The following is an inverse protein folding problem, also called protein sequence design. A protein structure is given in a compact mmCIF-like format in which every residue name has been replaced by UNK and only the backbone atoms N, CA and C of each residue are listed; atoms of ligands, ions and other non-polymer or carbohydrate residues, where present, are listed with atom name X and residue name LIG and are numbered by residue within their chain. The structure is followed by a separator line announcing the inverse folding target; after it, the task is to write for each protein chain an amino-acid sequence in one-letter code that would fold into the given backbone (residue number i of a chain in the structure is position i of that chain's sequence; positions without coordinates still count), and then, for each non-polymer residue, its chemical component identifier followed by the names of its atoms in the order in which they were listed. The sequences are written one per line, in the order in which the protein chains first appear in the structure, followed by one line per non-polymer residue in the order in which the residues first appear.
data_IF_421539549778
#
_entry.id   IF_421539549778
#
_cell.length_a   1.000
_cell.length_b   1.000
_cell.length_c   1.000
_cell.angle_alpha   90.00
_cell.angle_beta   90.00
_cell.angle_gamma   90.00
#
_symmetry.space_group_name_H-M   'P 1'
#
loop_
_entity.id
_entity.type
_entity.pdbx_description
1 polymer ?
#
# COMPACT_ATOMS: atom_id res chain seq x y z
N UNK A 1 16.66 -10.25 -30.63
CA UNK A 1 15.64 -10.14 -30.98
C UNK A 1 14.64 -11.70 -29.79
N UNK A 2 14.96 -12.74 -30.32
CA UNK A 2 14.40 -13.88 -29.31
C UNK A 2 14.31 -13.03 -27.47
N UNK A 3 15.36 -12.72 -27.25
CA UNK A 3 14.76 -12.36 -25.65
C UNK A 3 13.92 -11.03 -25.57
N UNK A 4 14.20 -10.47 -26.36
CA UNK A 4 13.43 -8.53 -26.57
C UNK A 4 11.25 -9.61 -26.41
N UNK A 5 11.39 -10.19 -27.71
CA UNK A 5 10.34 -10.72 -27.65
C UNK A 5 9.81 -11.85 -26.62
N UNK A 6 10.49 -12.55 -26.02
CA UNK A 6 10.22 -13.22 -24.80
C UNK A 6 9.86 -11.94 -24.04
N UNK A 7 11.06 -11.13 -23.41
CA UNK A 7 10.46 -10.60 -22.10
C UNK A 7 9.62 -9.69 -22.46
N UNK A 8 8.84 -9.22 -23.42
CA UNK A 8 7.53 -8.31 -23.93
C UNK A 8 6.59 -9.15 -24.14
N UNK A 9 6.53 -10.67 -23.94
CA UNK A 9 5.58 -11.63 -23.54
C UNK A 9 5.36 -11.83 -22.46
N UNK A 10 6.45 -11.92 -21.34
CA UNK A 10 6.15 -11.88 -20.32
C UNK A 10 5.63 -10.66 -19.40
N UNK A 11 5.83 -9.59 -20.21
CA UNK A 11 5.11 -8.55 -19.63
C UNK A 11 3.80 -8.55 -19.95
N UNK A 12 3.53 -9.07 -20.94
CA UNK A 12 2.28 -9.16 -21.73
C UNK A 12 1.36 -9.74 -20.53
N UNK A 13 1.78 -11.39 -20.31
CA UNK A 13 1.36 -12.39 -19.58
C UNK A 13 1.14 -11.31 -17.96
N UNK A 14 2.25 -10.84 -17.42
CA UNK A 14 2.22 -9.97 -16.27
C UNK A 14 1.33 -9.43 -15.82
N UNK A 15 1.17 -7.94 -17.31
CA UNK A 15 -0.24 -7.40 -17.36
C UNK A 15 -1.82 -8.15 -16.80
N UNK A 16 -1.89 -9.40 -18.05
CA UNK A 16 -3.03 -10.05 -17.54
C UNK A 16 -2.87 -10.62 -16.21
N UNK A 17 -2.39 -11.20 -15.46
CA UNK A 17 -2.48 -11.71 -14.57
C UNK A 17 -2.96 -10.65 -13.36
N UNK A 18 -1.73 -9.72 -13.60
CA UNK A 18 -1.98 -8.63 -12.39
C UNK A 18 -3.67 -7.73 -12.69
N UNK A 19 -4.11 -7.51 -13.96
CA UNK A 19 -5.72 -6.83 -14.19
C UNK A 19 -6.57 -7.85 -13.76
N UNK A 20 -6.59 -9.35 -14.07
CA UNK A 20 -7.71 -10.58 -13.65
C UNK A 20 -7.27 -10.94 -12.34
N UNK A 21 -6.12 -10.68 -11.58
CA UNK A 21 -6.28 -10.88 -10.09
C UNK A 21 -6.62 -9.73 -9.39
N UNK A 22 -6.16 -8.36 -9.54
CA UNK A 22 -7.25 -6.95 -8.99
C UNK A 22 -8.90 -7.62 -9.00
N UNK A 23 -9.22 -8.02 -10.18
CA UNK A 23 -10.28 -7.56 -10.42
C UNK A 23 -11.20 -9.21 -9.41
N UNK A 24 -10.78 -10.60 -9.48
CA UNK A 24 -11.05 -11.50 -8.46
C UNK A 24 -11.21 -11.01 -7.19
N UNK A 25 -9.79 -10.30 -6.55
CA UNK A 25 -9.60 -9.54 -5.46
C UNK A 25 -10.48 -9.02 -4.82
N UNK A 26 -10.63 -8.15 -5.74
CA UNK A 26 -11.81 -6.98 -5.29
C UNK A 26 -13.16 -7.31 -5.28
N UNK A 27 -13.58 -8.68 -6.30
CA UNK A 27 -14.87 -8.85 -6.25
C UNK A 27 -15.05 -10.40 -5.20
N UNK A 28 -14.21 -10.63 -4.78
CA UNK A 28 -13.87 -11.70 -3.80
C UNK A 28 -13.85 -11.09 -2.50
N UNK A 29 -13.30 -9.99 -2.21
CA UNK A 29 -13.75 -9.22 -1.37
C UNK A 29 -14.51 -8.39 -0.88
N UNK A 30 -15.44 -8.19 -1.99
CA UNK A 30 -16.71 -7.32 -1.77
C UNK A 30 -17.69 -8.46 -1.40
N UNK A 31 -17.83 -9.56 -1.94
CA UNK A 31 -18.96 -10.36 -1.89
C UNK A 31 -18.76 -11.31 -0.35
N UNK A 32 -17.10 -11.22 -0.10
CA UNK A 32 -17.42 -11.70 1.67
C UNK A 32 -17.41 -10.76 2.68
N UNK A 33 -16.93 -9.26 2.07
CA UNK A 33 -17.75 -8.11 2.77
C UNK A 33 -19.01 -8.14 3.55
N UNK A 34 -19.88 -8.45 2.22
CA UNK A 34 -21.27 -8.43 2.70
C UNK A 34 -21.48 -9.80 3.24
N UNK A 35 -21.09 -11.09 2.74
CA UNK A 35 -21.82 -11.96 3.71
C UNK A 35 -21.54 -12.14 4.90
N UNK A 36 -20.17 -11.33 5.24
CA UNK A 36 -20.14 -12.04 6.87
C UNK A 36 -20.32 -10.39 7.33
N UNK A 37 -20.83 -9.29 6.89
CA UNK A 37 -21.54 -8.22 7.55
C UNK A 37 -20.54 -7.94 8.33
N UNK A 38 -19.33 -7.09 7.43
CA UNK A 38 -18.69 -6.02 8.06
C UNK A 38 -18.43 -5.16 6.79
N UNK A 39 -18.07 -3.82 6.63
CA UNK A 39 -17.46 -2.73 6.35
C UNK A 39 -17.18 -2.96 4.72
N UNK A 40 -16.98 -3.01 3.73
CA UNK A 40 -16.51 -2.99 2.58
C UNK A 40 -14.81 -2.65 2.71
N UNK A 41 -14.67 -1.45 3.87
CA UNK A 41 -13.92 -0.25 4.19
C UNK A 41 -12.58 -1.42 4.63
N UNK A 42 -13.42 -1.95 5.97
CA UNK A 42 -12.87 -3.09 6.87
C UNK A 42 -11.96 -4.29 5.92
N UNK A 43 -12.38 -4.94 5.21
CA UNK A 43 -12.20 -5.60 4.17
C UNK A 43 -10.83 -5.00 3.31
N UNK A 44 -11.19 -4.01 2.91
CA UNK A 44 -10.03 -3.46 2.19
C UNK A 44 -8.70 -2.81 2.76
N UNK A 45 -8.75 -2.59 4.48
CA UNK A 45 -8.19 -2.20 5.42
C UNK A 45 -7.00 -3.48 5.46
N UNK A 46 -7.84 -4.58 5.50
CA UNK A 46 -7.55 -5.84 6.04
C UNK A 46 -7.20 -6.81 4.97
N UNK A 47 -8.07 -7.36 4.13
CA UNK A 47 -7.87 -9.12 3.45
C UNK A 47 -7.19 -8.62 2.10
N UNK A 48 -7.38 -7.04 1.38
CA UNK A 48 -6.83 -6.62 0.61
C UNK A 48 -5.47 -6.07 0.54
N UNK A 49 -5.70 -5.37 1.56
CA UNK A 49 -3.97 -4.20 2.11
C UNK A 49 -3.14 -5.68 1.77
N UNK A 50 -3.99 -6.56 3.21
CA UNK A 50 -2.27 -7.57 3.68
C UNK A 50 -2.30 -8.35 2.03
N UNK A 51 -3.13 -8.98 1.25
CA UNK A 51 -2.20 -8.99 0.27
C UNK A 51 -2.14 -8.66 -1.05
N UNK A 52 -2.61 -7.41 -1.19
CA UNK A 52 -1.65 -6.64 -2.04
C UNK A 52 -0.12 -6.30 -1.06
N UNK A 53 0.04 -6.05 -0.47
CA UNK A 53 1.62 -5.84 0.57
C UNK A 53 2.26 -7.03 0.70
N UNK A 54 1.93 -8.25 0.39
CA UNK A 54 2.70 -9.38 0.73
C UNK A 54 3.80 -9.49 0.30
N UNK A 55 3.94 -8.62 -1.30
CA UNK A 55 5.67 -8.79 -1.80
C UNK A 55 6.37 -7.81 -1.00
N UNK A 56 5.76 -6.48 -0.47
CA UNK A 56 6.75 -5.75 0.37
C UNK A 56 7.11 -6.50 2.08
N UNK A 57 6.38 -7.61 2.53
CA UNK A 57 6.38 -8.09 3.49
C UNK A 57 7.47 -8.88 3.40
N UNK A 58 7.81 -10.08 2.43
CA UNK A 58 8.42 -11.02 2.05
C UNK A 58 9.41 -10.28 1.39
N UNK A 59 10.02 -9.37 0.85
CA UNK A 59 11.20 -8.34 0.24
C UNK A 59 11.83 -7.64 1.83
N UNK A 60 10.88 -7.12 2.67
CA UNK A 60 11.53 -6.33 3.72
C UNK A 60 12.16 -7.24 4.82
N UNK A 61 11.48 -8.40 5.11
CA UNK A 61 11.99 -9.44 5.62
C UNK A 61 13.20 -10.43 5.55
N UNK A 62 13.15 -10.79 3.69
CA UNK A 62 14.21 -11.34 3.63
C UNK A 62 15.28 -10.57 3.27
N UNK A 63 15.30 -8.84 3.24
CA UNK A 63 16.75 -7.86 3.00
C UNK A 63 17.21 -7.86 4.42
N UNK A 64 16.57 -8.15 5.51
CA UNK A 64 16.40 -8.12 6.69
C UNK A 64 17.10 -9.30 7.79
N UNK A 65 16.54 -10.30 6.89
CA UNK A 65 17.42 -11.62 7.74
C UNK A 65 18.88 -11.85 6.37
N UNK A 66 18.87 -11.26 5.33
CA UNK A 66 19.99 -11.33 4.73
C UNK A 66 20.94 -9.89 5.01
N UNK A 67 20.79 -9.04 6.24
CA UNK A 67 21.39 -7.84 6.65
C UNK A 67 21.44 -6.76 5.33
N UNK A 68 20.58 -7.39 4.37
CA UNK A 68 20.55 -5.14 3.69
C UNK A 68 19.03 -4.92 4.12
N UNK A 69 18.88 -3.89 5.58
CA UNK A 69 18.60 -3.52 5.96
C UNK A 69 18.09 -1.89 5.24
N UNK A 70 19.02 -1.41 4.70
CA UNK A 70 18.72 -0.40 3.97
C UNK A 70 17.54 -0.84 2.24
N UNK A 71 17.64 -1.83 2.31
CA UNK A 71 16.37 -2.34 1.24
C UNK A 71 15.43 -2.53 2.13
N UNK A 72 15.24 -2.88 3.31
CA UNK A 72 13.94 -2.77 3.71
C UNK A 72 13.54 -1.98 4.09
N UNK A 73 14.11 -1.03 4.60
CA UNK A 73 13.62 0.51 4.84
C UNK A 73 13.26 1.46 3.74
N UNK A 74 14.08 1.12 2.73
CA UNK A 74 13.79 1.68 1.08
C UNK A 74 12.80 1.35 0.65
N UNK A 75 12.28 0.08 0.58
CA UNK A 75 11.35 -0.44 0.12
C UNK A 75 9.83 0.16 0.64
N UNK A 76 10.24 -0.33 2.34
CA UNK A 76 8.60 0.46 2.88
C UNK A 76 8.11 1.87 2.94
N UNK A 77 9.11 2.53 2.86
CA UNK A 77 8.97 3.82 3.05
C UNK A 77 8.85 4.59 1.72
N UNK A 78 9.11 3.94 0.52
CA UNK A 78 8.65 4.19 -0.81
C UNK A 78 7.75 4.19 -1.47
N UNK A 79 6.95 2.29 -0.98
CA UNK A 79 6.01 2.13 -1.30
C UNK A 79 4.84 2.81 -0.34
N UNK A 80 4.97 3.21 0.79
CA UNK A 80 3.89 4.40 1.44
C UNK A 80 3.82 5.34 0.91
N UNK A 81 4.87 6.41 0.40
CA UNK A 81 4.71 7.33 -0.40
C UNK A 81 4.15 6.67 -1.98
N UNK A 82 4.49 6.08 -2.52
CA UNK A 82 3.18 5.48 -3.75
C UNK A 82 2.37 5.20 -3.47
N UNK A 83 1.45 4.71 -2.78
CA UNK A 83 0.40 4.48 -2.17
C UNK A 83 -0.38 5.59 -2.30
N UNK A 84 0.35 6.42 -1.60
CA UNK A 84 -0.70 7.79 -1.81
C UNK A 84 -0.46 8.72 -2.76
N UNK A 85 0.82 8.59 -3.18
CA UNK A 85 0.81 10.01 -4.10
C UNK A 85 0.67 9.42 -5.68
N UNK A 86 1.15 8.30 -5.44
CA UNK A 86 0.65 7.70 -7.16
C UNK A 86 -0.69 6.84 -7.12
N UNK A 87 -0.94 6.01 -6.18
CA UNK A 87 -2.12 5.08 -6.22
C UNK A 87 -3.37 5.77 -5.82
N UNK A 88 -3.70 6.15 -4.85
CA UNK A 88 -4.49 7.18 -4.49
C UNK A 88 -4.51 8.31 -5.86
N UNK A 89 -3.43 9.20 -6.29
CA UNK A 89 -3.28 10.04 -7.51
C UNK A 89 -3.91 9.23 -8.83
N UNK A 90 -3.90 8.13 -9.02
CA UNK A 90 -4.25 7.41 -10.52
C UNK A 90 -5.85 7.36 -9.99
N UNK A 91 -5.95 6.40 -9.05
CA UNK A 91 -7.71 5.79 -8.62
C UNK A 91 -8.50 6.97 -8.70
N UNK A 92 -7.87 8.31 -7.77
CA UNK A 92 -9.04 9.40 -8.28
C UNK A 92 -9.11 10.57 -9.37
N UNK A 93 -8.01 10.50 -9.91
CA UNK A 93 -8.05 10.85 -11.50
C UNK A 93 -8.90 9.95 -12.61
N UNK A 94 -9.10 8.79 -12.26
CA UNK A 94 -10.08 7.58 -12.98
C UNK A 94 -11.66 8.35 -12.61
N UNK A 95 -11.89 8.17 -11.13
CA UNK A 95 -13.41 8.60 -10.84
C UNK A 95 -12.97 8.98 -9.36
N UNK A 96 -13.78 9.68 -8.94
CA UNK A 96 -13.61 10.54 -7.72
C UNK A 96 -14.13 9.56 -6.97
N UNK A 97 -13.17 9.47 -5.49
CA UNK A 97 -13.43 9.24 -4.42
C UNK A 97 -14.11 9.38 -3.44
N UNK A 98 -14.89 9.06 -3.19
CA UNK A 98 -15.88 9.26 -1.71
C UNK A 98 -15.40 8.78 -0.15
N UNK A 99 -15.00 9.76 0.29
CA UNK A 99 -14.42 9.04 1.79
C UNK A 99 -15.59 9.34 2.92
N UNK A 100 -16.06 8.40 3.11
CA UNK A 100 -16.96 8.94 4.42
C UNK A 100 -16.17 9.74 6.32
N UNK A 101 -16.90 10.48 6.05
CA UNK A 101 -17.03 11.18 7.27
C UNK A 101 -16.09 10.62 8.32
N UNK A 102 -16.37 9.08 8.82
CA UNK A 102 -15.95 8.33 10.17
C UNK A 102 -15.12 7.83 9.64
N UNK A 103 -14.69 7.51 8.48
CA UNK A 103 -13.80 7.08 8.03
C UNK A 103 -12.10 7.89 8.01
N UNK A 104 -12.25 9.58 7.41
CA UNK A 104 -11.04 10.27 7.78
C UNK A 104 -11.18 10.54 8.81
N UNK A 105 -11.87 10.69 10.44
CA UNK A 105 -11.32 10.62 11.53
C UNK A 105 -11.21 9.50 12.32
N UNK A 106 -11.09 8.59 11.72
CA UNK A 106 -10.62 7.33 12.35
C UNK A 106 -9.36 6.83 11.28
N UNK A 107 -9.52 5.69 9.91
CA UNK A 107 -8.96 5.02 9.52
C UNK A 107 -7.41 6.38 8.99
N UNK A 108 -7.94 7.11 8.84
CA UNK A 108 -7.08 8.03 7.68
C UNK A 108 -6.10 9.15 8.91
N UNK A 109 -6.81 9.38 9.89
CA UNK A 109 -6.19 10.12 10.64
C UNK A 109 -5.25 9.07 11.25
N UNK A 110 -5.85 7.75 11.78
CA UNK A 110 -4.62 6.60 12.64
C UNK A 110 -3.57 6.81 11.62
N UNK A 111 -3.91 5.99 10.07
CA UNK A 111 -2.62 6.02 9.41
C UNK A 111 -1.39 7.14 9.67
N UNK A 112 -1.69 8.30 8.77
CA UNK A 112 -1.40 9.46 9.28
C UNK A 112 -0.85 9.91 10.23
N UNK A 113 -1.44 9.80 11.59
CA UNK A 113 -0.58 9.36 12.89
C UNK A 113 0.10 8.18 13.23
N UNK A 114 0.17 7.23 12.42
CA UNK A 114 1.38 5.70 11.99
C UNK A 114 2.31 6.67 11.69
N UNK A 115 2.09 7.31 10.68
CA UNK A 115 3.52 7.77 9.88
C UNK A 115 4.37 9.27 11.05
N UNK A 116 3.49 9.91 11.44
CA UNK A 116 4.06 10.41 12.89
C UNK A 116 4.99 9.93 13.72
N UNK A 117 3.99 8.91 14.20
CA UNK A 117 4.28 8.23 15.78
C UNK A 117 6.17 7.24 14.92
N UNK A 118 6.18 6.84 13.45
CA UNK A 118 7.52 6.23 12.95
C UNK A 118 8.59 7.30 13.07
N UNK A 119 8.30 8.81 12.44
CA UNK A 119 9.11 9.63 12.83
C UNK A 119 9.66 10.10 14.02
N UNK A 120 8.74 9.93 15.18
CA UNK A 120 8.97 10.03 16.25
C UNK A 120 9.89 9.06 17.04
N UNK A 121 9.81 7.42 16.95
CA UNK A 121 10.65 6.42 17.34
C UNK A 121 11.59 6.71 16.38
N UNK A 122 11.90 7.28 15.23
CA UNK A 122 13.23 7.30 14.33
C UNK A 122 14.40 8.17 15.03
N UNK A 123 13.58 9.55 15.64
CA UNK A 123 13.96 10.00 16.30
C UNK A 123 14.72 10.70 17.68
N UNK A 124 14.47 9.60 18.35
CA UNK A 124 15.18 9.11 19.55
C UNK A 124 16.32 10.27 20.14
N UNK A 125 17.41 9.58 19.43
CA UNK A 125 18.54 9.57 19.69
C UNK A 125 18.89 11.21 19.53
N UNK A 126 17.56 12.13 18.50
CA UNK A 126 18.02 13.83 18.84
C UNK A 126 17.22 14.35 20.13
N UNK A 127 16.27 13.10 20.99
CA UNK A 127 15.54 13.22 22.26
C UNK A 127 16.76 13.12 23.17
N UNK A 128 17.72 12.36 22.83
CA UNK A 128 18.44 11.97 23.89
C UNK A 128 18.13 10.76 24.67
N UNK A 129 17.35 9.72 24.32
CA UNK A 129 17.01 8.57 24.90
C UNK A 129 18.16 7.15 24.04
N UNK A 130 18.63 7.28 22.90
CA UNK A 130 18.82 6.82 22.62
C UNK A 130 20.12 6.68 21.62
N UNK A 131 21.67 5.96 21.35
CA UNK A 131 22.68 6.48 20.67
C UNK A 131 22.43 6.10 19.43
N UNK A 132 21.53 5.34 19.23
CA UNK A 132 21.32 4.47 17.70
C UNK A 132 19.93 5.50 17.05
N UNK A 133 20.75 5.65 15.57
CA UNK A 133 19.27 6.46 14.94
C UNK A 133 18.71 5.56 13.88
N UNK A 134 17.23 5.31 14.74
CA UNK A 134 16.84 4.36 13.67
C UNK A 134 15.71 3.18 14.28
N UNK A 135 15.01 1.97 14.08
CA UNK A 135 14.20 1.44 14.88
C UNK A 135 14.77 0.33 15.28
N UNK A 136 14.75 0.26 16.98
CA UNK A 136 15.52 -1.28 17.65
C UNK A 136 13.96 -1.84 18.06
N UNK A 137 14.24 -3.08 18.99
CA UNK A 137 13.80 -3.67 18.83
C UNK A 137 12.31 -3.70 19.84
N UNK A 138 12.87 -2.60 20.73
CA UNK A 138 11.50 -2.08 21.39
C UNK A 138 10.76 -1.18 20.61
N UNK A 139 10.68 -0.42 19.33
CA UNK A 139 10.12 0.42 18.77
C UNK A 139 9.38 -0.14 17.91
N UNK A 140 9.69 -1.60 17.93
CA UNK A 140 9.30 -2.53 16.65
C UNK A 140 8.15 -3.26 17.67
N UNK A 141 8.53 -3.06 18.87
CA UNK A 141 6.83 -3.87 19.59
C UNK A 141 6.09 -2.89 19.78
N UNK A 142 6.29 -1.32 19.60
CA UNK A 142 5.30 -0.54 20.28
C UNK A 142 4.48 -0.50 18.73
N UNK A 143 5.43 -0.39 17.68
CA UNK A 143 4.62 -0.69 16.36
C UNK A 143 3.62 -1.78 15.90
N UNK A 144 3.78 -2.97 16.10
CA UNK A 144 3.22 -3.98 16.51
C UNK A 144 2.11 -4.05 17.32
N UNK A 145 1.94 -3.25 18.59
CA UNK A 145 1.25 -3.11 19.57
C UNK A 145 0.44 -2.18 18.54
N UNK A 146 0.63 -0.93 18.45
CA UNK A 146 -0.39 -0.36 17.36
C UNK A 146 -1.07 -0.52 16.37
N UNK A 147 -0.67 -1.69 15.48
CA UNK A 147 -1.30 -2.63 14.67
C UNK A 147 -2.15 -3.09 15.23
N UNK A 148 -1.94 -4.07 16.27
CA UNK A 148 -2.64 -4.98 16.99
C UNK A 148 -4.30 -4.05 17.20
N UNK A 149 -3.76 -2.87 18.28
CA UNK A 149 -4.89 -2.18 18.44
C UNK A 149 -5.90 -1.26 17.60
N UNK A 150 -5.24 -0.81 16.79
CA UNK A 150 -5.83 -0.95 15.10
C UNK A 150 -6.75 -1.36 14.40
N UNK A 151 -6.41 -2.84 14.41
CA UNK A 151 -7.32 -3.94 14.00
C UNK A 151 -8.65 -4.38 14.86
N UNK A 152 -7.97 -4.15 16.75
CA UNK A 152 -9.13 -4.45 17.93
C UNK A 152 -10.12 -3.46 17.32
N UNK A 153 -9.85 -1.95 17.22
CA UNK A 153 -10.50 -0.84 16.96
C UNK A 153 -11.57 -1.01 15.89
N UNK A 154 -10.71 -1.23 14.96
CA UNK A 154 -11.62 -1.52 13.14
C UNK A 154 -12.66 -1.99 13.12
N UNK A 155 -12.09 -3.83 13.74
CA UNK A 155 -13.78 -4.68 13.94
C UNK A 155 -14.66 -4.34 14.59
N UNK A 156 -13.96 -4.04 16.28
CA UNK A 156 -15.20 -3.42 17.32
C UNK A 156 -16.24 -2.74 16.66
N UNK A 157 -15.78 -1.70 15.61
CA UNK A 157 -16.37 -0.54 15.02
C UNK A 157 -17.27 -0.40 14.03
N UNK A 158 -17.14 -1.79 13.49
CA UNK A 158 -17.59 -2.45 12.00
C UNK A 158 -18.93 -3.33 11.73
N UNK A 159 -19.65 -3.25 12.59
CA UNK A 159 -20.65 -3.45 12.92
C UNK A 159 -21.88 -2.68 12.20
N UNK A 160 -22.00 -3.37 10.71
CA UNK A 160 -22.92 -2.46 9.67
C UNK A 160 -24.11 -2.19 10.43
N UNK A 161 -24.97 -1.67 9.98
CA UNK A 161 -26.80 -2.25 10.54
C UNK A 161 -27.18 -3.12 9.95
N UNK A 162 -27.48 -4.91 10.95
CA UNK A 162 -28.06 -5.49 10.03
C UNK A 162 -28.96 -5.56 8.80
N UNK A 163 -29.85 -4.52 9.19
CA UNK A 163 -30.94 -4.44 8.12
C UNK A 163 -30.55 -4.04 7.22
N UNK A 164 -29.60 -3.30 6.91
CA UNK A 164 -29.01 -3.05 5.27
C UNK A 164 -28.13 -3.92 4.36
N UNK A 165 -27.92 -4.66 5.64
CA UNK A 165 -27.04 -5.95 5.18
C UNK A 165 -27.59 -6.80 4.76
N UNK A 166 -29.24 -6.93 5.24
CA UNK A 166 -29.85 -7.76 4.61
C UNK A 166 -30.72 -7.69 3.45
N UNK A 167 -30.96 -6.45 3.34
CA UNK A 167 -31.63 -5.77 1.99
C UNK A 167 -30.51 -5.76 0.78
N UNK A 168 -29.13 -5.55 0.83
CA UNK A 168 -28.64 -6.42 -0.13
C UNK A 168 -27.88 -7.08 -0.57
N UNK A 169 -28.15 -8.30 0.47
CA UNK A 169 -27.97 -9.62 0.27
C UNK A 169 -28.57 -10.44 -0.57
N UNK A 170 -30.01 -9.70 -1.01
CA UNK A 170 -30.82 -10.61 -1.71
C UNK A 170 -30.75 -10.57 -3.40
N UNK A 171 -29.52 -9.63 -3.75
CA UNK A 171 -29.71 -9.09 -4.97
C UNK A 171 -28.63 -9.35 -5.79
N UNK A 172 -27.76 -10.51 -5.00
CA UNK A 172 -26.33 -11.04 -5.38
C UNK A 172 -26.21 -12.68 -5.61
N UNK A 173 -25.86 -13.12 -6.84
CA UNK A 173 -25.68 -14.68 -6.97
C UNK A 173 -25.55 -15.50 -5.97
N UNK A 174 -25.71 -16.88 -5.50
CA UNK A 174 -25.42 -17.57 -4.09
C UNK A 174 -23.68 -17.90 -4.56
N UNK A 175 -22.97 -17.33 -4.11
CA UNK A 175 -21.52 -17.78 -4.41
C UNK A 175 -21.11 -18.52 -2.60
N UNK A 176 -20.82 -19.18 -3.03
CA UNK A 176 -20.31 -19.93 -1.28
C UNK A 176 -19.20 -19.31 -1.18
N UNK A 177 -19.12 -19.14 0.33
CA UNK A 177 -18.07 -18.59 0.90
C UNK A 177 -16.40 -19.35 0.21
N UNK A 178 -16.14 -20.50 -0.03
CA UNK A 178 -15.47 -21.13 -0.20
C UNK A 178 -15.00 -20.53 -1.74
N UNK A 179 -15.65 -20.03 -2.58
CA UNK A 179 -15.66 -19.47 -3.67
C UNK A 179 -14.74 -18.00 -3.44
N UNK A 180 -15.87 -17.38 -2.71
CA UNK A 180 -15.63 -15.81 -2.27
C UNK A 180 -13.93 -16.12 -1.86
N UNK A 181 -13.63 -17.16 -0.76
CA UNK A 181 -12.35 -17.13 -0.85
C UNK A 181 -10.97 -17.83 -1.26
N UNK A 182 -11.45 -18.38 -2.70
CA UNK A 182 -10.39 -19.09 -3.95
C UNK A 182 -10.42 -17.58 -4.57
N UNK A 183 -11.31 -16.59 -4.77
CA UNK A 183 -11.58 -15.39 -5.54
C UNK A 183 -10.06 -14.71 -5.15
N UNK A 184 -10.13 -14.55 -3.24
CA UNK A 184 -9.26 -13.76 -3.08
C UNK A 184 -7.95 -14.46 -3.14
N UNK A 185 -7.57 -15.63 -2.84
CA UNK A 185 -6.22 -16.57 -2.83
C UNK A 185 -5.57 -15.94 -4.06
N UNK A 186 -6.80 -16.13 -5.08
CA UNK A 186 -5.93 -16.78 -6.95
C UNK A 186 -6.33 -15.11 -7.67
N UNK A 187 -6.58 -14.51 -6.60
CA UNK A 187 -6.58 -12.89 -6.98
C UNK A 187 -5.12 -12.30 -6.17
N UNK A 188 -4.88 -12.71 -4.78
CA UNK A 188 -3.38 -12.03 -4.83
C UNK A 188 -2.34 -12.87 -5.09
N UNK A 189 -2.34 -13.90 -5.72
CA UNK A 189 -1.62 -14.71 -6.52
C UNK A 189 -1.52 -14.05 -7.71
N UNK A 190 -2.36 -14.16 -8.22
CA UNK A 190 -2.63 -13.42 -9.68
C UNK A 190 -1.74 -11.66 -9.61
N UNK A 191 -1.55 -11.09 -8.55
CA UNK A 191 -1.31 -10.04 -8.66
C UNK A 191 0.08 -9.93 -8.19
N UNK A 192 0.56 -10.69 -7.13
CA UNK A 192 2.06 -11.08 -6.86
C UNK A 192 2.67 -11.51 -8.00
N UNK A 193 2.15 -12.20 -8.88
CA UNK A 193 2.99 -13.36 -9.95
C UNK A 193 3.14 -12.20 -10.67
N UNK A 194 2.02 -12.29 -11.03
CA UNK A 194 2.00 -10.86 -12.83
C UNK A 194 2.46 -9.26 -12.10
N UNK A 195 2.99 -8.62 -10.75
CA UNK A 195 3.69 -8.06 -10.89
C UNK A 195 5.62 -8.56 -10.76
N UNK A 196 5.88 -9.79 -10.20
CA UNK A 196 6.95 -10.31 -10.32
C UNK A 196 7.40 -10.56 -11.95
N UNK A 197 6.45 -10.61 -12.92
CA UNK A 197 6.23 -11.08 -14.05
C UNK A 197 7.03 -9.83 -15.10
N UNK A 198 6.15 -8.37 -14.43
CA UNK A 198 5.75 -7.41 -14.81
C UNK A 198 7.45 -6.78 -14.61
N UNK A 199 8.20 -6.68 -13.75
CA UNK A 199 9.50 -6.42 -13.18
C UNK A 199 10.28 -7.57 -13.53
N UNK A 200 10.56 -8.86 -13.58
CA UNK A 200 11.38 -9.30 -14.71
C UNK A 200 11.09 -9.50 -16.34
N UNK A 201 10.22 -8.96 -16.64
CA UNK A 201 10.30 -9.10 -17.88
C UNK A 201 10.75 -7.37 -18.19
N UNK A 202 10.96 -6.36 -17.19
CA UNK A 202 11.03 -4.86 -17.59
C UNK A 202 12.85 -5.11 -17.79
N UNK A 203 13.24 -5.80 -16.41
CA UNK A 203 14.32 -5.28 -16.63
C UNK A 203 15.31 -6.40 -17.31
N UNK A 204 14.65 -7.09 -18.08
CA UNK A 204 15.64 -7.97 -18.56
C UNK A 204 15.22 -7.33 -19.94
N UNK A 205 14.18 -6.29 -20.58
CA UNK A 205 14.19 -5.57 -21.66
C UNK A 205 15.26 -4.33 -21.02
N UNK A 206 15.46 -4.00 -19.98
CA UNK A 206 16.19 -2.30 -19.50
C UNK A 206 17.90 -2.52 -20.00
N UNK A 207 18.12 -3.92 -19.13
CA UNK A 207 19.29 -4.48 -19.27
C UNK A 207 20.16 -4.75 -20.86
N UNK A 208 19.03 -5.29 -21.85
CA UNK A 208 18.99 -5.52 -23.03
C UNK A 208 19.46 -3.96 -23.93
N UNK A 209 18.79 -2.97 -23.16
CA UNK A 209 18.68 -1.67 -23.61
C UNK A 209 19.68 -1.06 -23.10
N UNK A 210 20.64 -1.57 -22.09
CA UNK A 210 22.25 -0.46 -21.57
C UNK A 210 21.60 0.15 -20.96
N UNK A 211 20.31 -0.08 -20.32
CA UNK A 211 19.93 1.02 -19.13
C UNK A 211 20.88 0.42 -17.77
N UNK A 212 21.42 1.37 -17.05
CA UNK A 212 22.02 1.55 -15.78
C UNK A 212 21.14 0.69 -14.69
N UNK A 213 21.46 -0.34 -13.87
CA UNK A 213 20.84 -1.08 -12.98
C UNK A 213 20.15 -0.22 -11.83
N UNK A 214 20.96 1.09 -11.29
CA UNK A 214 20.71 1.84 -10.14
C UNK A 214 19.20 2.68 -10.98
N UNK A 215 19.22 2.96 -12.34
CA UNK A 215 17.98 2.79 -12.41
C UNK A 215 16.73 2.63 -12.71
N UNK A 216 16.81 1.11 -13.08
CA UNK A 216 16.06 0.30 -13.35
C UNK A 216 15.44 0.09 -11.42
N UNK A 217 16.25 -0.09 -10.75
CA UNK A 217 15.90 -0.72 -9.05
C UNK A 217 15.06 0.87 -8.75
N UNK A 218 15.30 2.19 -8.96
CA UNK A 218 14.77 3.31 -8.76
C UNK A 218 13.22 3.66 -9.35
N UNK A 219 13.29 3.00 -10.59
CA UNK A 219 11.79 2.74 -11.47
C UNK A 219 11.07 1.86 -11.66
N UNK A 220 11.89 0.30 -12.25
CA UNK A 220 11.22 -0.47 -12.39
C UNK A 220 10.64 -1.20 -10.95
N UNK A 221 11.71 -1.38 -10.74
CA UNK A 221 11.53 -2.34 -9.25
C UNK A 221 10.30 -1.29 -8.11
N UNK A 222 10.97 -0.37 -7.75
CA UNK A 222 9.95 0.83 -6.59
C UNK A 222 8.48 0.62 -7.64
N UNK A 223 8.48 0.65 -8.77
CA UNK A 223 6.64 1.12 -9.50
C UNK A 223 6.38 -0.57 -9.45
N UNK A 224 7.15 -1.44 -9.66
CA UNK A 224 6.18 -2.76 -9.71
C UNK A 224 6.15 -3.36 -8.06
N UNK A 225 6.63 -2.82 -7.45
CA UNK A 225 6.47 -3.55 -6.08
C UNK A 225 5.18 -3.24 -5.67
N UNK A 226 4.93 -1.60 -5.98
CA UNK A 226 3.31 -1.05 -5.68
C UNK A 226 2.39 -1.23 -7.15
N UNK A 227 2.47 -2.05 -7.62
CA UNK A 227 1.64 -2.21 -8.53
C UNK A 227 0.32 -3.19 -8.37
N UNK A 228 0.62 -4.14 -7.52
CA UNK A 228 -0.41 -4.61 -7.09
C UNK A 228 -1.30 -3.84 -6.42
N UNK A 229 -0.84 -2.92 -5.86
CA UNK A 229 -1.77 -2.01 -5.04
C UNK A 229 -2.39 -1.20 -5.63
N UNK A 230 -1.42 -0.43 -7.05
CA UNK A 230 -2.66 0.23 -8.22
C UNK A 230 -3.34 -0.28 -8.71
N UNK A 231 -3.26 -1.87 -9.05
CA UNK A 231 -4.38 -2.67 -10.07
C UNK A 231 -5.44 -2.83 -9.15
N UNK A 232 -5.06 -2.89 -8.20
CA UNK A 232 -6.37 -3.52 -7.16
C UNK A 232 -7.27 -2.21 -6.64
N UNK A 233 -6.36 -0.85 -6.30
CA UNK A 233 -6.74 0.01 -6.52
C UNK A 233 -7.91 0.94 -8.10
N UNK A 234 -7.05 0.43 -8.86
CA UNK A 234 -7.59 0.72 -10.36
C UNK A 234 -9.12 -0.09 -10.36
N UNK A 235 -9.22 -1.50 -10.31
CA UNK A 235 -10.47 -2.49 -10.20
C UNK A 235 -11.00 -1.85 -9.61
N UNK A 236 -10.83 -1.83 -8.00
CA UNK A 236 -11.96 -1.01 -7.23
C UNK A 236 -12.61 0.13 -7.77
N UNK A 237 -12.00 1.02 -8.16
CA UNK A 237 -12.18 2.29 -8.92
C UNK A 237 -13.27 2.18 -10.12
N UNK A 238 -13.13 1.35 -11.01
CA UNK A 238 -13.43 1.17 -11.89
C UNK A 238 -15.09 0.11 -11.08
N UNK A 239 -14.88 -0.41 -10.40
CA UNK A 239 -16.52 -1.15 -9.85
C UNK A 239 -17.07 0.26 -8.98
N UNK A 240 -16.28 1.53 -8.85
CA UNK A 240 -17.23 2.73 -8.38
C UNK A 240 -17.36 2.13 -6.68
N UNK A 241 -16.31 1.56 -6.08
CA UNK A 241 -16.06 0.89 -4.81
C UNK A 241 -15.05 1.68 -4.24
N UNK A 242 -15.60 3.41 -3.69
CA UNK A 242 -14.38 3.80 -3.39
C UNK A 242 -14.02 3.18 -1.78
N UNK A 243 -15.00 2.82 -0.88
CA UNK A 243 -14.38 2.08 0.30
C UNK A 243 -13.27 1.09 0.10
N UNK A 244 -13.48 0.23 -0.85
CA UNK A 244 -12.10 -0.63 -0.80
C UNK A 244 -10.98 -0.07 -1.33
N UNK A 245 -11.28 0.77 -2.31
CA UNK A 245 -10.03 1.57 -2.85
C UNK A 245 -9.14 2.49 -1.85
N UNK A 246 -9.84 3.43 -1.12
CA UNK A 246 -9.53 4.02 -0.16
C UNK A 246 -8.67 2.94 1.19
N UNK A 247 -9.83 2.13 1.57
CA UNK A 247 -9.01 1.01 2.64
C UNK A 247 -7.70 0.54 2.12
N UNK A 248 -7.50 -0.33 1.04
CA UNK A 248 -6.36 -0.35 -0.02
C UNK A 248 -5.22 0.07 0.59
N UNK A 249 -5.42 1.62 0.54
CA UNK A 249 -4.28 2.41 0.53
C UNK A 249 -3.74 2.91 1.67
N UNK A 250 -4.71 2.90 2.71
CA UNK A 250 -4.61 3.63 4.10
C UNK A 250 -4.41 2.38 4.53
N UNK A 251 -5.17 0.46 4.31
CA UNK A 251 -4.71 -0.41 5.15
C UNK A 251 -2.87 -0.92 4.63
N UNK A 252 -2.65 -0.48 3.14
CA UNK A 252 -1.28 -1.13 3.13
C UNK A 252 0.00 -0.25 3.47
N UNK A 253 -0.30 1.30 3.87
CA UNK A 253 0.55 1.92 4.80
C UNK A 253 0.36 1.91 6.04
N UNK A 254 -0.59 1.55 6.51
CA UNK A 254 -0.52 1.16 8.12
C UNK A 254 0.25 -0.21 8.33
N UNK A 255 -0.20 -1.21 7.49
CA UNK A 255 0.42 -2.67 7.46
C UNK A 255 1.92 -2.50 6.81
N UNK A 256 2.49 -1.68 6.38
CA UNK A 256 3.45 -1.57 5.87
C UNK A 256 4.52 -0.56 7.28
N UNK A 257 3.52 0.19 7.74
CA UNK A 257 4.36 1.35 8.92
C UNK A 257 4.57 0.23 10.45
N UNK A 258 3.65 -0.35 10.60
CA UNK A 258 3.25 -0.81 11.60
C UNK A 258 3.61 -1.80 11.79
N UNK A 259 3.14 -3.32 10.90
CA UNK A 259 3.48 -4.51 11.02
C UNK A 259 4.10 -4.58 10.48
N UNK A 260 4.92 -5.09 8.89
CA UNK A 260 6.19 -5.05 8.84
C UNK A 260 7.33 -4.22 8.99
N UNK A 261 7.48 -2.77 9.03
CA UNK A 261 8.46 -1.78 9.85
C UNK A 261 8.70 -2.57 11.46
N UNK A 262 7.55 -2.54 12.38
CA UNK A 262 8.02 -3.18 13.20
C UNK A 262 8.09 -4.82 13.46
N UNK A 263 7.71 -5.32 12.14
CA UNK A 263 8.35 -7.07 12.48
C UNK A 263 10.25 -6.74 12.21
N UNK A 264 10.02 -6.36 11.39
CA UNK A 264 11.30 -6.29 10.67
C UNK A 264 12.60 -5.52 12.34
N UNK A 265 11.92 -5.07 12.41
CA UNK A 265 13.06 -4.13 13.57
C UNK A 265 12.85 -4.98 14.84
N UNK A 266 12.09 -5.79 15.31
CA UNK A 266 12.55 -7.03 16.44
C UNK A 266 13.09 -8.01 15.55
N UNK A 267 13.19 -8.54 14.55
CA UNK A 267 14.32 -9.47 14.21
C UNK A 267 15.74 -8.81 14.10
N UNK A 268 15.75 -7.79 13.60
CA UNK A 268 17.56 -6.77 13.67
C UNK A 268 16.77 -5.56 13.59
N UNK A 269 17.49 -4.37 14.20
CA UNK A 269 17.78 -3.16 14.17
C UNK A 269 17.95 -2.35 12.69
N UNK A 270 16.78 -1.75 12.51
CA UNK A 270 16.79 -0.76 11.41
C UNK A 270 17.32 0.25 11.64
N UNK A 271 18.84 0.78 11.32
CA UNK A 271 19.48 1.92 10.91
C UNK A 271 18.79 2.87 10.10
N UNK A 272 18.80 4.30 10.19
CA UNK A 272 18.47 5.13 9.62
C UNK A 272 19.73 6.14 9.22
N UNK A 273 20.58 5.84 8.68
CA UNK A 273 21.97 6.32 8.84
C UNK A 273 22.10 7.65 6.87
N UNK A 274 20.97 6.63 6.22
CA UNK A 274 20.89 7.34 5.01
C UNK A 274 19.67 8.76 5.29
N UNK A 275 20.13 9.80 4.32
CA UNK A 275 19.83 11.12 4.67
C UNK A 275 18.48 10.56 3.62
N UNK A 276 18.21 9.76 2.67
CA UNK A 276 17.44 9.49 1.93
C UNK A 276 16.20 8.57 2.82
N UNK A 277 16.76 7.75 3.22
CA UNK A 277 15.82 7.44 4.47
C UNK A 277 15.10 8.68 5.12
N UNK A 278 15.66 8.98 5.42
CA UNK A 278 15.10 10.09 6.87
C UNK A 278 13.63 11.17 5.69
N UNK A 279 14.76 11.46 4.62
CA UNK A 279 13.92 12.23 3.81
C UNK A 279 12.51 11.44 3.30
N UNK A 280 12.85 10.36 2.84
CA UNK A 280 11.95 9.52 3.05
C UNK A 280 10.71 9.23 3.79
N UNK A 281 11.42 9.26 4.70
CA UNK A 281 10.24 8.87 6.47
C UNK A 281 9.62 10.35 6.37
N UNK A 282 10.08 11.76 6.46
CA UNK A 282 9.69 12.46 6.34
C UNK A 282 8.57 12.71 5.13
N UNK A 283 8.57 12.24 3.82
CA UNK A 283 8.05 12.56 2.84
C UNK A 283 6.55 12.02 3.13
N UNK A 284 6.98 10.30 3.62
CA UNK A 284 5.80 9.42 4.11
C UNK A 284 4.89 10.09 5.09
N UNK A 285 5.56 10.62 5.91
CA UNK A 285 4.34 10.61 7.14
C UNK A 285 3.66 12.28 6.65
N UNK A 286 4.27 13.51 5.68
CA UNK A 286 3.86 14.55 5.33
C UNK A 286 3.07 14.17 4.37
N UNK A 287 2.77 12.79 3.52
CA UNK A 287 1.67 12.76 3.29
C UNK A 287 0.37 12.08 3.07
N UNK A 288 0.64 11.42 4.67
CA UNK A 288 -0.60 11.22 5.16
C UNK A 288 -1.44 12.13 5.44
N UNK A 289 -0.39 13.09 6.12
CA UNK A 289 -0.97 14.20 7.04
C UNK A 289 -1.37 15.36 5.49
N UNK A 290 -1.13 15.03 4.77
CA UNK A 290 -1.42 15.82 3.35
C UNK A 290 -3.41 15.13 3.14
N UNK A 291 -3.09 13.83 3.02
CA UNK A 291 -4.26 13.27 2.49
C UNK A 291 -5.48 13.75 4.10
N UNK A 292 -5.07 13.11 5.33
CA UNK A 292 -6.13 13.67 6.02
C UNK A 292 -6.43 15.09 6.03
N UNK A 293 -5.43 15.90 5.79
CA UNK A 293 -6.28 17.44 5.74
C UNK A 293 -6.52 17.72 4.31
N UNK A 294 -6.54 17.24 3.63
CA UNK A 294 -7.46 17.60 1.95
C UNK A 294 -8.70 16.89 2.32
N UNK A 295 -8.77 15.98 2.70
CA UNK A 295 -10.33 14.64 2.60
C UNK A 295 -10.83 15.62 4.18
N UNK A 296 -10.27 15.90 5.23
CA UNK A 296 -11.09 16.47 6.43
C UNK A 296 -11.21 17.66 5.98
N UNK A 297 -10.53 18.72 5.42
CA UNK A 297 -11.18 20.07 5.85
C UNK A 297 -10.74 20.86 4.00
N UNK A 298 -10.44 19.64 3.55
CA UNK A 298 -9.92 20.47 1.42
C UNK A 298 -11.72 21.17 0.97
N UNK A 299 -11.63 21.50 0.10
CA UNK A 299 -12.88 22.36 -0.28
C UNK A 299 -13.81 21.44 -0.85
N UNK A 300 -13.51 20.31 -1.11
CA UNK A 300 -14.50 18.89 -1.52
C UNK A 300 -14.34 18.16 -0.29
N UNK A 301 -14.89 18.26 0.84
CA UNK A 301 -14.88 17.23 1.69
C UNK A 301 -15.00 16.21 1.78
N UNK A 302 -14.37 15.53 2.51
CA UNK A 302 -14.62 13.85 2.07
C UNK A 302 -14.85 13.79 0.68
N UNK A 303 -13.69 13.85 0.08
CA UNK A 303 -14.17 13.72 -1.58
C UNK A 303 -12.17 13.95 -2.31
N UNK A 304 -12.42 12.40 -2.90
CA UNK A 304 -10.57 12.94 -3.36
C UNK A 304 -11.04 13.08 -4.71
N UNK A 305 -10.61 13.99 -5.41
CA UNK A 305 -10.73 14.50 -7.11
C UNK A 305 -9.63 14.88 -7.73
N UNK A 306 -9.80 15.01 -8.95
CA UNK A 306 -9.21 15.62 -9.81
C UNK A 306 -7.79 16.56 -9.38
N UNK A 307 -8.37 17.23 -8.99
CA UNK A 307 -7.25 19.08 -8.38
C UNK A 307 -6.61 18.22 -7.66
N UNK A 308 -6.70 17.42 -6.03
CA UNK A 308 -6.17 16.45 -5.26
C UNK A 308 -4.90 15.35 -5.70
N UNK A 309 -5.98 14.65 -7.06
CA UNK A 309 -5.09 13.77 -7.87
C UNK A 309 -3.81 14.17 -8.84
N UNK A 310 -3.84 15.39 -9.33
CA UNK A 310 -2.90 16.27 -10.17
C UNK A 310 -1.92 16.79 -8.89
N UNK A 311 -2.41 17.23 -7.78
CA UNK A 311 -1.27 17.46 -6.75
C UNK A 311 -0.48 16.15 -5.92
N UNK A 312 -1.32 15.11 -5.57
CA UNK A 312 -0.76 13.84 -5.54
C UNK A 312 0.52 13.49 -6.58
N UNK A 313 -0.19 13.29 -7.89
CA UNK A 313 0.96 12.80 -9.26
C UNK A 313 1.86 13.65 -8.93
N UNK A 314 2.08 15.12 -8.96
CA UNK A 314 2.93 15.93 -9.60
C UNK A 314 3.67 16.07 -7.99
N UNK A 315 3.40 15.73 -6.34
CA UNK A 315 4.18 15.52 -5.57
C UNK A 315 4.92 14.17 -5.70
N UNK A 316 4.30 12.77 -5.95
CA UNK A 316 5.28 12.06 -6.49
C UNK A 316 6.12 12.15 -7.56
N UNK A 317 6.19 12.36 -8.96
CA UNK A 317 6.99 13.20 -9.68
C UNK A 317 8.44 13.85 -9.56
N UNK A 318 8.01 15.03 -8.09
CA UNK A 318 8.86 16.15 -7.73
C UNK A 318 9.68 14.68 -6.68
N UNK A 319 9.55 13.86 -5.72
CA UNK A 319 9.74 13.14 -4.98
C UNK A 319 11.00 12.51 -5.82
N UNK A 320 10.04 11.46 -6.80
CA UNK A 320 11.17 10.82 -7.74
C UNK A 320 12.72 11.47 -8.89
N UNK A 321 12.42 12.57 -8.82
CA UNK A 321 13.35 13.48 -9.51
C UNK A 321 14.42 13.86 -8.16
N UNK A 322 13.79 14.27 -6.87
CA UNK A 322 14.89 14.46 -6.32
C UNK A 322 15.74 13.17 -5.58
N UNK A 323 14.62 12.00 -5.71
CA UNK A 323 15.72 10.76 -5.27
C UNK A 323 16.90 10.40 -6.78
N UNK A 324 16.71 10.54 -7.48
CA UNK A 324 17.35 10.70 -8.64
C UNK A 324 18.56 11.34 -9.24
N UNK A 325 18.73 12.49 -8.58
CA UNK A 325 19.47 13.59 -7.81
C UNK A 325 20.27 13.66 -6.47
N UNK A 326 19.69 12.40 -5.82
CA UNK A 326 20.19 12.08 -4.69
C UNK A 326 21.35 11.02 -4.53
N UNK A 327 21.01 9.92 -5.83
CA UNK A 327 22.54 8.85 -5.89
C UNK A 327 23.40 9.28 -6.83
#
# INVERSE_FOLDING_TARGET
MFEILLSSLVIIVGFAALIKGADALVDGATYLAKRIGVSELLIGLTIVAFGTSLPELVVSVLSVVEADTDLAVGNLLGSNIANIFLVLGVGSLLHKLQVKRVTVWREVLFAAGAGVLLLILVADQYLGQSAFVGLDGIDGIVLLTMFFLFLYYSFGSSNIDLEQAEHEAEDHPHISIANMLMMILLGTVGLIVGGQLIIYGSQTLAGLFGVADGIIGLTIVALGTSAPELAAVVAAVRKKNSDIAIGTVVGSNLFNTLWVLGLASVIAPLPFVDQQQMVSAIVGAAAGLLLFIMVAFGRGRHVIGKPTAALFLTSFAAYYVYLSFSL
#
